data_IF_920508494534
#
_entry.id   IF_920508494534
#
_cell.length_a   1.000
_cell.length_b   1.000
_cell.length_c   1.000
_cell.angle_alpha   90.00
_cell.angle_beta   90.00
_cell.angle_gamma   90.00
#
_symmetry.space_group_name_H-M   'P 1'
#
loop_
_entity.id
_entity.type
_entity.pdbx_description
1 polymer ?
#
# COMPACT_ATOMS: atom_id res chain seq x y z
N UNK A 1 5.00 -1.94 -10.88
CA UNK A 1 3.78 -3.40 -10.95
C UNK A 1 2.55 -2.38 -9.69
N UNK A 2 2.01 -3.36 -9.59
CA UNK A 2 0.69 -3.42 -8.52
C UNK A 2 0.55 -4.45 -8.03
N UNK A 3 0.00 -4.67 -6.60
CA UNK A 3 -0.75 -5.05 -6.11
C UNK A 3 -1.95 -5.25 -5.02
N UNK A 4 -2.69 -6.01 -4.38
CA UNK A 4 -3.90 -6.30 -3.79
C UNK A 4 -3.63 -6.47 -2.28
N UNK A 5 -3.91 -5.75 -1.59
CA UNK A 5 -3.73 -6.17 -0.07
C UNK A 5 -5.20 -5.79 0.43
N UNK A 6 -6.32 -6.18 0.45
CA UNK A 6 -7.43 -5.49 1.11
C UNK A 6 -7.69 -5.21 2.37
N UNK A 7 -8.03 -3.29 2.12
CA UNK A 7 -8.93 -2.63 1.11
C UNK A 7 -7.81 -2.12 0.65
N UNK A 8 -6.52 -2.25 0.34
CA UNK A 8 -5.54 -1.33 -0.19
C UNK A 8 -4.84 -1.85 -1.50
N UNK A 9 -4.63 -0.82 -2.59
CA UNK A 9 -3.60 -1.53 -3.61
C UNK A 9 -2.44 -1.05 -3.32
N UNK A 10 -1.23 -1.46 -3.91
CA UNK A 10 0.40 -0.86 -3.44
C UNK A 10 0.38 -0.67 -4.60
N UNK A 11 1.45 0.29 -4.98
CA UNK A 11 1.77 0.81 -5.83
C UNK A 11 3.66 0.29 -6.03
N UNK A 12 4.01 -0.02 -6.99
CA UNK A 12 5.51 0.04 -6.84
C UNK A 12 6.36 1.09 -7.69
N UNK A 13 7.12 1.83 -6.97
CA UNK A 13 7.96 3.43 -7.63
C UNK A 13 8.93 3.29 -7.55
N UNK A 14 9.82 4.34 -8.37
CA UNK A 14 11.03 4.88 -7.82
C UNK A 14 12.43 3.46 -8.23
N UNK A 15 12.00 2.55 -9.15
CA UNK A 15 13.00 1.34 -9.51
C UNK A 15 12.45 0.11 -8.31
N UNK A 16 11.02 -0.08 -7.91
CA UNK A 16 11.35 -0.66 -6.96
C UNK A 16 11.29 -0.48 -5.51
N UNK A 17 12.39 0.77 -5.56
CA UNK A 17 12.62 1.38 -3.80
C UNK A 17 11.34 1.66 -3.07
N UNK A 18 10.17 2.13 -3.20
CA UNK A 18 9.52 2.31 -2.70
C UNK A 18 8.01 1.54 -3.02
N UNK A 19 6.86 1.84 -2.32
CA UNK A 19 5.86 1.03 -1.85
C UNK A 19 4.47 2.36 -1.49
N UNK A 20 3.78 2.92 -2.34
CA UNK A 20 2.33 4.12 -2.16
C UNK A 20 1.73 2.71 -2.12
N UNK A 21 0.98 2.88 -0.61
CA UNK A 21 -0.51 1.90 -0.30
C UNK A 21 -1.62 3.18 -0.53
N UNK A 22 -2.28 3.10 -0.93
CA UNK A 22 -3.72 3.77 -1.32
C UNK A 22 -4.63 2.93 -1.52
N UNK A 23 -5.87 3.57 -1.16
CA UNK A 23 -7.29 3.44 -1.25
C UNK A 23 -7.68 4.08 -2.61
N UNK A 24 -8.46 2.56 -3.14
CA UNK A 24 -9.54 3.61 -4.18
C UNK A 24 -10.59 3.52 -4.06
N UNK A 25 -11.29 4.47 -4.20
CA UNK A 25 -12.77 4.66 -4.51
C UNK A 25 -13.18 4.75 -5.87
N UNK A 26 -13.60 3.70 -6.43
CA UNK A 26 -13.61 3.76 -8.20
C UNK A 26 -15.29 4.48 -8.18
N UNK A 27 -16.07 3.99 -7.56
CA UNK A 27 -17.11 4.70 -7.38
C UNK A 27 -17.38 6.22 -8.04
N UNK A 28 -15.94 7.02 -6.97
CA UNK A 28 -15.94 8.32 -6.99
C UNK A 28 -14.94 8.59 -7.91
N UNK A 29 -14.19 7.73 -8.77
CA UNK A 29 -12.43 8.05 -9.13
C UNK A 29 -11.69 8.71 -8.31
N UNK A 30 -11.51 8.28 -7.13
CA UNK A 30 -10.71 8.90 -6.32
C UNK A 30 -9.91 7.79 -5.63
N UNK A 31 -8.24 8.66 -5.69
CA UNK A 31 -7.46 7.41 -5.36
C UNK A 31 -7.00 8.40 -3.88
N UNK A 32 -6.65 7.69 -2.87
CA UNK A 32 -5.90 8.53 -1.97
C UNK A 32 -4.55 7.40 -1.36
N UNK A 33 -3.69 8.67 -1.61
CA UNK A 33 -2.56 7.86 -0.77
C UNK A 33 -2.08 8.04 0.80
N UNK A 34 -2.35 7.16 1.08
CA UNK A 34 -2.44 6.55 2.86
C UNK A 34 -0.86 6.60 3.30
N UNK A 35 -0.04 6.25 2.74
CA UNK A 35 1.21 5.93 2.83
C UNK A 35 2.72 6.20 1.67
N UNK A 36 3.78 6.38 1.71
CA UNK A 36 4.47 5.96 0.94
C UNK A 36 6.10 5.79 1.80
N UNK A 37 6.22 4.25 1.58
CA UNK A 37 7.37 4.21 2.14
C UNK A 37 8.61 3.39 1.57
N UNK A 38 9.54 2.89 2.43
CA UNK A 38 10.82 2.15 1.44
C UNK A 38 10.25 0.65 1.66
N UNK A 39 10.85 -0.13 0.96
CA UNK A 39 10.61 -1.88 0.95
C UNK A 39 10.60 -1.95 1.77
N UNK A 40 11.65 -1.74 3.05
CA UNK A 40 12.04 -2.17 4.07
C UNK A 40 11.15 -1.71 5.41
N UNK A 41 10.74 -0.58 5.38
CA UNK A 41 9.16 0.04 5.89
C UNK A 41 7.82 -0.74 5.51
N UNK A 42 7.70 -0.83 4.25
CA UNK A 42 6.66 -1.33 3.71
C UNK A 42 6.01 -3.14 4.49
N UNK A 43 7.59 -3.57 5.01
CA UNK A 43 7.21 -5.00 5.24
C UNK A 43 7.23 -5.35 6.76
N UNK A 44 7.61 -4.21 7.54
CA UNK A 44 7.57 -3.81 8.81
C UNK A 44 6.05 -3.40 9.04
N UNK A 45 5.42 -2.71 7.71
CA UNK A 45 4.25 -2.26 8.17
C UNK A 45 3.25 -3.30 7.48
N UNK A 46 3.54 -3.88 6.81
CA UNK A 46 2.61 -5.05 6.68
C UNK A 46 2.50 -5.98 7.29
N UNK A 47 3.69 -6.69 8.17
CA UNK A 47 4.03 -7.64 9.17
C UNK A 47 2.67 -7.21 10.55
N UNK A 48 2.62 -5.73 11.08
CA UNK A 48 2.20 -5.17 11.86
C UNK A 48 0.18 -4.63 11.81
N UNK A 49 0.12 -5.02 9.99
CA UNK A 49 -0.89 -4.85 10.11
C UNK A 49 -1.72 -5.70 9.66
N UNK A 50 -1.28 -7.16 9.40
CA UNK A 50 -1.86 -8.59 9.43
C UNK A 50 -1.82 -9.10 11.27
N UNK A 51 -0.84 -8.40 11.76
CA UNK A 51 -1.44 -8.86 13.14
C UNK A 51 -2.26 -8.03 14.15
N UNK A 52 -2.56 -6.65 13.51
CA UNK A 52 -3.64 -5.99 14.29
C UNK A 52 -5.18 -6.17 13.94
N UNK A 53 -5.23 -7.06 12.42
CA UNK A 53 -6.48 -7.87 12.20
C UNK A 53 -6.77 -9.14 12.21
N UNK A 54 -6.11 -10.00 13.27
CA UNK A 54 -5.98 -10.97 13.83
C UNK A 54 -7.19 -10.76 15.17
#
# INVERSE_FOLDING_TARGET
SADYVPPYTIFDVGGNKYRIVTAIHYNRRKVYIRHVLTHAEYDRWSVAYRRTKR
#
